data_IF_997991561091
#
_entry.id   IF_997991561091
#
_cell.length_a   1.000
_cell.length_b   1.000
_cell.length_c   1.000
_cell.angle_alpha   90.00
_cell.angle_beta   90.00
_cell.angle_gamma   90.00
#
_symmetry.space_group_name_H-M   'P 1'
#
loop_
_entity.id
_entity.type
_entity.pdbx_description
1 polymer ?
2 branched ?
3 branched ?
4 non-polymer ?
5 non-polymer ?
6 water ?
#
# COMPACT_ATOMS: atom_id res chain seq x y z
N UNK A 1 -16.41 2.41 -11.43
CA UNK A 1 -15.36 2.40 -10.42
C UNK A 1 -15.60 1.36 -9.33
N UNK A 2 -14.68 1.30 -8.37
CA UNK A 2 -14.76 0.38 -7.25
C UNK A 2 -15.14 1.11 -5.97
N UNK A 3 -15.85 0.41 -5.08
CA UNK A 3 -16.24 0.97 -3.78
C UNK A 3 -15.05 0.96 -2.81
N UNK A 4 -14.85 2.08 -2.13
CA UNK A 4 -13.80 2.24 -1.13
C UNK A 4 -14.47 2.31 0.25
N UNK A 5 -13.94 1.58 1.26
CA UNK A 5 -12.78 0.68 1.24
C UNK A 5 -13.04 -0.57 0.40
N UNK A 6 -11.98 -1.06 -0.23
CA UNK A 6 -12.07 -2.19 -1.15
C UNK A 6 -11.18 -3.30 -0.66
N UNK A 7 -11.71 -4.51 -0.66
CA UNK A 7 -10.94 -5.70 -0.31
C UNK A 7 -10.58 -6.50 -1.56
N UNK A 8 -9.29 -6.64 -1.82
CA UNK A 8 -8.79 -7.43 -2.93
C UNK A 8 -8.21 -8.72 -2.35
N UNK A 9 -8.91 -9.85 -2.55
CA UNK A 9 -8.34 -11.12 -2.09
C UNK A 9 -7.06 -11.43 -2.85
N UNK A 10 -6.08 -12.00 -2.16
CA UNK A 10 -4.82 -12.42 -2.76
C UNK A 10 -4.74 -13.93 -2.55
N UNK A 11 -5.28 -14.71 -3.50
CA UNK A 11 -5.46 -16.16 -3.26
C UNK A 11 -4.16 -16.92 -2.98
N UNK A 12 -4.06 -17.59 -1.84
CA UNK A 12 -2.82 -18.27 -1.49
C UNK A 12 -1.70 -17.34 -1.07
N UNK A 13 -2.06 -16.10 -0.74
CA UNK A 13 -1.09 -15.12 -0.28
C UNK A 13 -0.24 -14.54 -1.38
N UNK A 14 0.83 -13.87 -0.97
CA UNK A 14 1.73 -13.25 -1.94
C UNK A 14 2.94 -14.14 -2.12
N UNK A 15 3.71 -13.83 -3.16
CA UNK A 15 4.84 -14.63 -3.56
C UNK A 15 5.76 -13.70 -4.34
N UNK A 16 7.08 -13.89 -4.25
CA UNK A 16 7.93 -13.09 -5.12
C UNK A 16 7.50 -13.19 -6.59
N UNK A 17 7.59 -12.04 -7.26
CA UNK A 17 7.23 -11.81 -8.66
C UNK A 17 5.75 -11.47 -8.87
N UNK A 18 5.00 -11.40 -7.76
CA UNK A 18 3.62 -10.93 -7.82
C UNK A 18 3.60 -9.41 -7.81
N UNK A 19 2.91 -8.84 -8.79
CA UNK A 19 2.80 -7.39 -8.96
C UNK A 19 1.36 -6.97 -8.74
N UNK A 20 1.14 -6.11 -7.76
CA UNK A 20 -0.19 -5.58 -7.49
C UNK A 20 -0.24 -4.14 -8.00
N UNK A 21 -1.26 -3.84 -8.81
CA UNK A 21 -1.42 -2.50 -9.39
C UNK A 21 -2.73 -1.86 -8.95
N UNK A 22 -2.62 -0.67 -8.36
CA UNK A 22 -3.77 0.10 -7.92
C UNK A 22 -3.83 1.39 -8.72
N UNK A 23 -4.95 1.62 -9.40
CA UNK A 23 -5.18 2.87 -10.16
C UNK A 23 -6.30 3.63 -9.49
N UNK A 24 -6.12 4.93 -9.31
CA UNK A 24 -7.19 5.75 -8.75
C UNK A 24 -6.85 7.20 -8.91
N UNK A 25 -7.70 8.04 -8.34
CA UNK A 25 -7.50 9.48 -8.35
C UNK A 25 -7.67 9.97 -6.93
N UNK A 26 -6.73 10.80 -6.48
CA UNK A 26 -6.83 11.35 -5.14
C UNK A 26 -7.95 12.38 -5.14
N UNK A 27 -8.80 12.33 -4.12
CA UNK A 27 -9.88 13.31 -3.98
C UNK A 27 -9.29 14.70 -3.71
N UNK A 28 -10.04 15.76 -4.03
CA UNK A 28 -9.58 17.09 -3.62
C UNK A 28 -9.55 17.17 -2.09
N UNK A 29 -8.60 17.91 -1.53
CA UNK A 29 -8.48 18.07 -0.07
C UNK A 29 -8.35 16.73 0.69
N UNK A 30 -7.63 15.79 0.08
CA UNK A 30 -7.42 14.48 0.68
C UNK A 30 -6.62 14.59 1.97
N UNK A 31 -6.90 13.68 2.90
CA UNK A 31 -6.16 13.58 4.15
C UNK A 31 -5.23 12.36 4.17
N UNK A 32 -5.70 11.24 3.62
CA UNK A 32 -4.94 9.99 3.73
C UNK A 32 -5.29 9.00 2.65
N UNK A 33 -4.35 8.10 2.39
CA UNK A 33 -4.58 6.89 1.61
C UNK A 33 -3.99 5.76 2.46
N UNK A 34 -4.56 4.55 2.36
CA UNK A 34 -3.94 3.39 3.00
C UNK A 34 -4.07 2.12 2.17
N UNK A 35 -2.96 1.42 2.04
CA UNK A 35 -2.96 0.03 1.58
C UNK A 35 -2.59 -0.82 2.76
N UNK A 36 -3.40 -1.84 3.03
CA UNK A 36 -3.16 -2.77 4.13
C UNK A 36 -3.08 -4.21 3.62
N UNK A 37 -1.87 -4.74 3.50
CA UNK A 37 -1.69 -6.16 3.16
C UNK A 37 -1.84 -6.92 4.45
N UNK A 38 -2.88 -7.75 4.52
CA UNK A 38 -3.23 -8.40 5.78
C UNK A 38 -2.99 -9.89 5.81
N UNK A 39 -2.59 -10.35 6.99
CA UNK A 39 -2.49 -11.76 7.33
C UNK A 39 -3.48 -11.96 8.49
N UNK A 40 -4.71 -12.37 8.16
CA UNK A 40 -5.80 -12.35 9.14
C UNK A 40 -5.96 -10.95 9.73
N UNK A 41 -5.99 -10.85 11.06
CA UNK A 41 -6.08 -9.55 11.71
C UNK A 41 -4.78 -8.74 11.70
N UNK A 42 -3.66 -9.40 11.39
CA UNK A 42 -2.40 -8.70 11.34
C UNK A 42 -2.27 -7.92 10.04
N UNK A 43 -1.54 -6.82 10.09
CA UNK A 43 -1.22 -6.07 8.87
C UNK A 43 0.27 -6.26 8.59
N UNK A 44 0.57 -7.07 7.59
CA UNK A 44 1.96 -7.32 7.22
C UNK A 44 2.65 -6.06 6.70
N UNK A 45 1.93 -5.28 5.91
CA UNK A 45 2.48 -4.09 5.28
C UNK A 45 1.37 -3.07 5.14
N UNK A 46 1.49 -1.99 5.92
CA UNK A 46 0.62 -0.81 5.90
C UNK A 46 1.41 0.29 5.21
N UNK A 47 0.85 0.82 4.12
CA UNK A 47 1.46 1.88 3.30
C UNK A 47 0.46 3.04 3.37
N UNK A 48 0.86 4.13 4.02
CA UNK A 48 -0.09 5.17 4.45
C UNK A 48 0.39 6.59 4.14
N UNK A 49 0.15 7.05 2.91
CA UNK A 49 0.34 8.47 2.59
C UNK A 49 -0.57 9.36 3.44
N UNK A 50 0.05 10.33 4.10
CA UNK A 50 -0.63 11.32 4.93
C UNK A 50 -0.38 12.70 4.32
N UNK A 51 -1.47 13.39 3.96
CA UNK A 51 -1.38 14.66 3.25
C UNK A 51 -1.19 15.87 4.17
N UNK A 52 -1.49 15.71 5.46
CA UNK A 52 -1.35 16.80 6.41
C UNK A 52 -1.07 16.25 7.80
N UNK A 53 0.18 15.88 8.02
CA UNK A 53 0.62 15.55 9.37
C UNK A 53 1.49 16.71 9.83
N UNK A 54 0.94 17.54 10.70
CA UNK A 54 1.60 18.77 11.14
C UNK A 54 2.09 19.61 9.95
N UNK A 55 1.21 19.76 8.96
CA UNK A 55 1.46 20.57 7.75
C UNK A 55 2.59 20.04 6.86
N UNK A 56 2.85 18.74 6.99
CA UNK A 56 3.84 18.04 6.18
C UNK A 56 3.13 16.88 5.47
N UNK A 57 3.66 16.49 4.32
CA UNK A 57 3.19 15.31 3.60
C UNK A 57 4.22 14.21 3.80
N UNK A 58 3.76 13.03 4.22
CA UNK A 58 4.68 11.94 4.54
C UNK A 58 4.01 10.60 4.28
N UNK A 59 4.80 9.60 3.91
CA UNK A 59 4.28 8.24 3.82
C UNK A 59 4.77 7.45 5.02
N UNK A 60 3.81 6.89 5.75
CA UNK A 60 4.13 6.08 6.92
C UNK A 60 3.90 4.61 6.58
N UNK A 61 4.92 3.78 6.80
CA UNK A 61 4.79 2.34 6.61
C UNK A 61 5.02 1.61 7.93
N UNK A 62 4.28 0.54 8.14
CA UNK A 62 4.37 -0.21 9.40
C UNK A 62 3.74 -1.58 9.27
N UNK A 63 3.81 -2.34 10.37
CA UNK A 63 3.26 -3.67 10.51
C UNK A 63 2.47 -3.69 11.81
N UNK A 64 1.30 -4.33 11.80
CA UNK A 64 0.51 -4.50 13.01
C UNK A 64 0.44 -5.98 13.35
N UNK A 65 0.89 -6.31 14.55
CA UNK A 65 0.90 -7.69 15.04
C UNK A 65 0.14 -7.75 16.35
N UNK A 66 -0.84 -8.66 16.42
CA UNK A 66 -1.65 -8.84 17.64
C UNK A 66 -2.23 -7.50 18.10
N UNK A 67 -2.68 -6.70 17.14
CA UNK A 67 -3.29 -5.37 17.37
C UNK A 67 -2.33 -4.25 17.78
N UNK A 68 -1.02 -4.50 17.69
CA UNK A 68 -0.02 -3.51 18.05
C UNK A 68 0.81 -3.07 16.85
N UNK A 69 0.87 -1.77 16.61
CA UNK A 69 1.75 -1.22 15.58
C UNK A 69 3.21 -1.29 16.01
N UNK A 70 4.10 -1.60 15.06
CA UNK A 70 5.53 -1.65 15.33
C UNK A 70 6.21 -0.32 15.06
N UNK A 71 7.49 -0.40 14.69
CA UNK A 71 8.28 0.79 14.39
C UNK A 71 7.92 1.33 13.01
N UNK A 72 7.58 2.61 12.95
CA UNK A 72 7.23 3.25 11.69
C UNK A 72 8.45 3.48 10.82
N UNK A 73 8.30 3.23 9.52
CA UNK A 73 9.29 3.61 8.53
C UNK A 73 8.69 4.73 7.70
N UNK A 74 9.31 5.90 7.75
CA UNK A 74 8.75 7.10 7.12
C UNK A 74 9.50 7.51 5.87
N UNK A 75 8.74 7.90 4.85
CA UNK A 75 9.29 8.36 3.58
C UNK A 75 8.72 9.74 3.28
N UNK A 76 9.62 10.73 3.21
CA UNK A 76 9.25 12.12 2.94
C UNK A 76 9.02 12.40 1.45
N UNK A 77 9.59 11.56 0.58
CA UNK A 77 9.31 11.69 -0.85
C UNK A 77 7.83 11.36 -1.03
N UNK A 78 7.08 12.28 -1.65
CA UNK A 78 5.63 12.21 -1.63
C UNK A 78 5.06 12.48 -3.02
N UNK A 79 4.87 11.42 -3.82
CA UNK A 79 4.49 11.58 -5.23
C UNK A 79 3.01 11.83 -5.51
N UNK A 80 2.17 11.78 -4.48
CA UNK A 80 0.72 11.95 -4.63
C UNK A 80 0.35 13.41 -4.59
N UNK A 81 -0.73 13.77 -5.28
CA UNK A 81 -1.25 15.14 -5.23
C UNK A 81 -2.77 15.12 -5.23
N UNK A 82 -3.37 15.90 -4.35
CA UNK A 82 -4.82 16.01 -4.31
C UNK A 82 -5.38 16.32 -5.69
N UNK A 83 -6.44 15.61 -6.05
CA UNK A 83 -7.11 15.81 -7.32
C UNK A 83 -6.51 15.09 -8.51
N UNK A 84 -5.36 14.42 -8.36
CA UNK A 84 -4.65 13.84 -9.51
C UNK A 84 -4.69 12.32 -9.57
N UNK A 85 -4.72 11.76 -10.79
CA UNK A 85 -4.66 10.31 -10.95
C UNK A 85 -3.28 9.75 -10.62
N UNK A 86 -3.26 8.55 -10.05
CA UNK A 86 -2.03 7.88 -9.65
C UNK A 86 -2.09 6.41 -10.03
N UNK A 87 -0.90 5.82 -10.08
CA UNK A 87 -0.73 4.38 -10.16
C UNK A 87 0.23 3.96 -9.06
N UNK A 88 -0.20 3.03 -8.21
CA UNK A 88 0.70 2.42 -7.24
C UNK A 88 0.96 0.99 -7.71
N UNK A 89 2.24 0.64 -7.83
CA UNK A 89 2.64 -0.73 -8.13
C UNK A 89 3.43 -1.27 -6.96
N UNK A 90 2.97 -2.39 -6.42
CA UNK A 90 3.67 -3.06 -5.34
C UNK A 90 4.18 -4.39 -5.88
N UNK A 91 5.50 -4.51 -5.99
CA UNK A 91 6.11 -5.75 -6.46
C UNK A 91 6.64 -6.51 -5.26
N UNK A 92 6.20 -7.75 -5.12
CA UNK A 92 6.70 -8.59 -4.04
C UNK A 92 8.04 -9.18 -4.47
N UNK A 93 9.06 -8.93 -3.66
CA UNK A 93 10.39 -9.50 -3.89
C UNK A 93 10.73 -10.42 -2.72
N UNK A 94 11.78 -11.26 -2.85
CA UNK A 94 12.06 -12.21 -1.78
C UNK A 94 12.20 -11.58 -0.39
N UNK A 95 12.78 -10.39 -0.30
CA UNK A 95 13.04 -9.79 1.01
C UNK A 95 12.28 -8.51 1.35
N UNK A 96 11.54 -7.97 0.38
CA UNK A 96 10.77 -6.76 0.63
C UNK A 96 9.64 -6.58 -0.37
N UNK A 97 8.71 -5.71 0.01
CA UNK A 97 7.76 -5.17 -0.96
C UNK A 97 8.47 -3.97 -1.59
N UNK A 98 8.38 -3.85 -2.91
CA UNK A 98 8.97 -2.71 -3.60
C UNK A 98 7.83 -1.89 -4.20
N UNK A 99 7.77 -0.61 -3.85
CA UNK A 99 6.67 0.26 -4.28
C UNK A 99 7.15 1.32 -5.28
N UNK A 100 6.46 1.40 -6.41
CA UNK A 100 6.66 2.47 -7.38
C UNK A 100 5.34 3.20 -7.56
N UNK A 101 5.40 4.53 -7.66
CA UNK A 101 4.22 5.35 -7.92
C UNK A 101 4.45 6.09 -9.24
N UNK A 102 3.47 6.00 -10.12
CA UNK A 102 3.55 6.65 -11.44
C UNK A 102 4.85 6.28 -12.15
N UNK A 103 5.19 4.99 -12.07
CA UNK A 103 6.36 4.41 -12.74
C UNK A 103 7.72 4.79 -12.16
N UNK A 104 7.72 5.50 -11.03
CA UNK A 104 8.97 5.86 -10.38
C UNK A 104 9.12 5.14 -9.05
N UNK A 105 10.26 4.48 -8.86
CA UNK A 105 10.52 3.83 -7.59
C UNK A 105 10.33 4.79 -6.43
N UNK A 106 9.64 4.33 -5.39
CA UNK A 106 9.38 5.14 -4.21
C UNK A 106 10.08 4.62 -2.95
N UNK A 107 9.82 3.37 -2.60
CA UNK A 107 10.35 2.82 -1.36
C UNK A 107 10.34 1.30 -1.38
N UNK A 108 11.08 0.72 -0.44
CA UNK A 108 11.04 -0.71 -0.18
C UNK A 108 10.70 -0.93 1.30
N UNK A 109 10.06 -2.05 1.60
CA UNK A 109 9.69 -2.39 2.97
C UNK A 109 10.05 -3.84 3.20
N UNK A 110 11.03 -4.05 4.08
CA UNK A 110 11.51 -5.39 4.43
C UNK A 110 10.40 -6.23 5.05
N UNK A 111 10.33 -7.50 4.66
CA UNK A 111 9.31 -8.40 5.22
C UNK A 111 9.50 -8.64 6.70
N UNK A 112 8.54 -8.18 7.50
CA UNK A 112 8.51 -8.48 8.93
C UNK A 112 7.66 -9.71 9.18
N UNK A 113 6.51 -9.79 8.50
CA UNK A 113 5.69 -10.99 8.47
C UNK A 113 6.29 -11.90 7.40
N UNK A 114 6.70 -13.10 7.80
CA UNK A 114 7.50 -13.94 6.92
C UNK A 114 6.72 -15.04 6.23
N UNK A 115 5.50 -15.27 6.69
CA UNK A 115 4.61 -16.24 6.06
C UNK A 115 3.87 -15.56 4.91
N UNK A 116 4.59 -15.37 3.81
CA UNK A 116 4.10 -14.63 2.65
C UNK A 116 2.81 -15.23 2.12
N UNK A 117 2.75 -16.56 2.14
CA UNK A 117 1.58 -17.25 1.62
C UNK A 117 0.33 -17.12 2.49
N UNK A 118 0.46 -16.45 3.63
CA UNK A 118 -0.70 -16.18 4.49
C UNK A 118 -1.17 -14.72 4.43
N UNK A 119 -0.47 -13.89 3.65
CA UNK A 119 -0.86 -12.49 3.46
C UNK A 119 -1.86 -12.51 2.31
N UNK A 120 -3.13 -12.70 2.64
CA UNK A 120 -4.10 -13.12 1.63
C UNK A 120 -5.20 -12.11 1.32
N UNK A 121 -5.04 -10.88 1.81
CA UNK A 121 -5.99 -9.81 1.49
C UNK A 121 -5.25 -8.49 1.38
N UNK A 122 -5.70 -7.64 0.47
CA UNK A 122 -5.25 -6.25 0.43
C UNK A 122 -6.45 -5.34 0.61
N UNK A 123 -6.43 -4.52 1.66
CA UNK A 123 -7.45 -3.50 1.85
C UNK A 123 -6.95 -2.18 1.30
N UNK A 124 -7.80 -1.51 0.54
CA UNK A 124 -7.48 -0.22 -0.04
C UNK A 124 -8.50 0.79 0.49
N UNK A 125 -8.02 1.83 1.16
CA UNK A 125 -8.91 2.79 1.79
C UNK A 125 -8.37 4.21 1.68
N UNK A 126 -9.21 5.16 2.08
CA UNK A 126 -8.81 6.55 2.12
C UNK A 126 -9.50 7.42 1.10
N UNK A 127 -8.92 8.59 0.87
CA UNK A 127 -9.59 9.67 0.17
C UNK A 127 -9.28 9.61 -1.32
N UNK A 128 -9.76 8.54 -1.96
CA UNK A 128 -9.52 8.29 -3.37
C UNK A 128 -10.78 7.85 -4.09
N UNK A 129 -10.79 8.07 -5.40
CA UNK A 129 -11.69 7.37 -6.28
C UNK A 129 -10.87 6.21 -6.79
N UNK A 130 -11.37 4.99 -6.59
CA UNK A 130 -10.62 3.81 -6.97
C UNK A 130 -11.09 3.32 -8.33
N UNK A 131 -10.14 3.20 -9.26
CA UNK A 131 -10.43 2.86 -10.64
C UNK A 131 -10.21 1.38 -10.92
N UNK A 132 -9.12 0.82 -10.39
CA UNK A 132 -8.74 -0.57 -10.65
C UNK A 132 -7.85 -1.10 -9.53
N UNK A 133 -7.97 -2.38 -9.21
CA UNK A 133 -7.09 -3.05 -8.26
C UNK A 133 -6.92 -4.47 -8.79
N UNK A 134 -5.71 -4.83 -9.15
CA UNK A 134 -5.47 -6.14 -9.77
C UNK A 134 -4.07 -6.62 -9.47
N UNK A 135 -3.78 -7.86 -9.84
CA UNK A 135 -2.44 -8.42 -9.70
C UNK A 135 -2.10 -9.27 -10.91
N UNK A 136 -0.81 -9.49 -11.10
CA UNK A 136 -0.31 -10.37 -12.15
C UNK A 136 1.06 -10.87 -11.74
N UNK A 137 1.54 -11.92 -12.41
CA UNK A 137 2.88 -12.44 -12.19
C UNK A 137 3.82 -11.90 -13.27
N UNK A 138 4.97 -11.40 -12.86
CA UNK A 138 5.95 -10.92 -13.83
C UNK A 138 7.15 -11.86 -13.90
X LIG B 1 2.29 8.19 15.62
X LIG B 1 1.15 7.97 14.64
X LIG B 1 0.27 6.79 15.06
X LIG B 1 -0.21 6.99 16.51
X LIG B 1 -1.02 5.82 17.05
X LIG B 1 1.77 8.30 17.06
X LIG B 1 2.90 8.29 17.95
X LIG B 1 3.02 9.37 15.26
X LIG B 1 1.69 7.75 13.33
X LIG B 1 -0.82 6.69 14.14
X LIG B 1 0.93 7.19 17.37
X LIG B 1 -0.27 4.60 16.93
X LIG B 2 -1.10 5.37 13.68
X LIG B 2 -2.43 5.39 12.94
X LIG B 2 -2.69 4.06 12.25
X LIG B 2 -1.49 3.63 11.42
X LIG B 2 -0.24 3.64 12.28
X LIG B 2 1.00 3.25 11.49
X LIG B 2 -3.48 5.64 13.88
X LIG B 2 -3.84 4.17 11.41
X LIG B 2 -1.35 4.54 10.31
X LIG B 2 -0.04 4.95 12.82
X LIG B 2 2.12 3.32 12.37
X LIG C 1 1.77 8.30 17.06
X LIG C 1 2.29 8.19 15.62
X LIG C 1 1.15 7.97 14.64
X LIG C 1 0.27 6.79 15.06
X LIG C 1 -0.21 6.99 16.51
X LIG C 1 -1.02 5.82 17.05
X LIG C 1 1.06 9.54 17.23
X LIG C 1 3.02 9.37 15.26
X LIG C 1 1.69 7.75 13.33
X LIG C 1 -0.82 6.69 14.14
X LIG C 1 0.93 7.19 17.37
X LIG C 1 -0.27 4.60 16.93
X LIG C 2 -1.10 5.37 13.68
X LIG C 2 -2.43 5.39 12.94
X LIG C 2 -2.69 4.06 12.25
X LIG C 2 -1.49 3.63 11.42
X LIG C 2 -0.24 3.64 12.28
X LIG C 2 1.00 3.25 11.49
X LIG C 2 -3.48 5.64 13.88
X LIG C 2 -3.84 4.17 11.41
X LIG C 2 -1.35 4.54 10.31
X LIG C 2 -0.04 4.95 12.82
X LIG C 2 2.12 3.32 12.37
X LIG D 1 1.72 -15.61 15.11
X LIG D 1 0.56 -15.12 14.47
X LIG D 1 2.48 -16.57 14.20
X LIG D 1 1.56 -17.45 13.60
X LIG D 1 3.28 -15.80 13.14
X LIG D 1 4.31 -16.59 12.58
X LIG E 1 5.29 -14.62 10.19
#
# INVERSE_FOLDING_TARGET
PLIVPYNLPLPGGVVPRMLITILGTVKPNANRIALDFQRGNDVAFHFNPRFNENNRRVIVCNTKLDNNWGREERQSVFPFESGKPFKIQVLVEPDHFKVAVNDAHLLQYNHRVKKLNEISKLGISGDIDLTSASYTMI
BGC C2 C3 C4 C5 C6 C1 O1 O2 O3 O4 O5 O6
GAL C1 C2 C3 C4 C5 C6 O2 O3 O4 O5 O6
GLC C1 C2 C3 C4 C5 C6 O1 O2 O3 O4 O5 O6
GAL C1 C2 C3 C4 C5 C6 O2 O3 O4 O5 O6
GOL C1 O1 C2 O2 C3 O3
CL CL
#
